data_IF_828962603631
#
_entry.id   IF_828962603631
#
_cell.length_a   1.000
_cell.length_b   1.000
_cell.length_c   1.000
_cell.angle_alpha   90.00
_cell.angle_beta   90.00
_cell.angle_gamma   90.00
#
_symmetry.space_group_name_H-M   'P 1'
#
loop_
_entity.id
_entity.type
_entity.pdbx_description
1 polymer ?
#
# COMPACT_ATOMS: atom_id res chain seq x y z
N UNK A 1 1.30 6.05 4.94
CA UNK A 1 2.22 5.70 5.86
C UNK A 1 2.40 6.32 6.85
N UNK A 2 2.40 5.88 7.88
CA UNK A 2 2.79 6.70 9.57
C UNK A 2 3.63 6.31 10.25
N UNK A 3 4.23 7.20 11.14
CA UNK A 3 4.98 6.52 12.41
C UNK A 3 4.74 4.84 12.79
N UNK A 4 3.68 4.67 13.02
CA UNK A 4 3.60 3.32 13.28
C UNK A 4 3.76 2.13 12.52
N UNK A 5 3.32 2.58 11.13
CA UNK A 5 3.70 1.69 10.10
C UNK A 5 5.11 1.36 9.75
N UNK A 6 6.15 2.30 10.63
CA UNK A 6 7.74 2.24 10.18
C UNK A 6 8.09 1.74 11.57
N UNK A 7 7.77 2.01 12.72
CA UNK A 7 7.92 1.18 13.73
C UNK A 7 7.74 -0.44 13.38
N UNK A 8 6.41 -1.22 13.52
CA UNK A 8 6.27 -2.44 12.98
C UNK A 8 6.67 -2.96 12.37
N UNK A 9 7.29 -1.93 11.13
CA UNK A 9 8.57 -2.83 9.94
C UNK A 9 9.57 -2.90 10.56
N UNK A 10 10.49 -1.88 11.22
CA UNK A 10 11.70 -2.48 11.93
C UNK A 10 11.35 -3.44 13.22
N UNK A 11 10.68 -2.86 14.18
CA UNK A 11 10.60 -3.67 15.28
C UNK A 11 9.66 -5.26 15.04
N UNK A 12 8.46 -5.31 14.33
CA UNK A 12 7.83 -6.28 14.17
C UNK A 12 6.65 -5.71 15.06
N UNK A 13 5.42 -6.56 15.42
CA UNK A 13 4.07 -5.77 15.73
C UNK A 13 3.92 -6.22 17.20
N UNK A 14 4.45 -6.87 17.91
CA UNK A 14 4.49 -7.65 19.19
C UNK A 14 5.23 -6.65 20.41
N UNK A 15 5.69 -6.06 20.16
CA UNK A 15 6.69 -4.91 21.23
C UNK A 15 5.60 -3.90 21.54
N UNK A 16 5.68 -3.71 22.54
CA UNK A 16 4.60 -2.56 23.00
C UNK A 16 4.70 -1.01 23.33
N UNK A 17 4.47 -0.18 22.58
CA UNK A 17 4.71 1.27 22.74
C UNK A 17 3.83 2.48 22.23
N UNK A 18 4.21 3.19 22.49
CA UNK A 18 3.21 4.60 22.60
C UNK A 18 3.40 5.82 21.72
N UNK A 19 2.99 6.37 21.34
CA UNK A 19 3.33 7.73 19.95
C UNK A 19 2.51 8.83 20.90
N UNK A 20 3.45 9.83 21.27
CA UNK A 20 2.88 11.18 21.73
C UNK A 20 3.50 12.22 20.33
N UNK A 21 2.64 13.23 19.72
CA UNK A 21 3.30 14.01 19.20
C UNK A 21 4.14 13.93 18.34
N UNK A 22 4.17 12.57 17.64
CA UNK A 22 4.51 11.57 16.50
C UNK A 22 6.00 11.33 16.72
N UNK A 23 5.81 10.91 17.69
CA UNK A 23 7.32 10.23 18.76
C UNK A 23 6.70 9.06 19.31
N UNK A 24 8.03 8.36 19.83
CA UNK A 24 7.93 7.13 20.55
C UNK A 24 8.07 8.12 22.11
N UNK A 25 7.05 7.59 22.82
CA UNK A 25 6.81 8.18 23.89
C UNK A 25 7.02 7.21 25.23
N UNK A 26 6.45 6.09 24.71
CA UNK A 26 7.29 4.88 25.62
C UNK A 26 7.66 3.66 24.93
N UNK A 27 8.64 2.88 24.88
CA UNK A 27 8.99 1.78 24.94
C UNK A 27 9.17 0.19 24.88
N UNK A 28 8.60 -0.71 24.56
CA UNK A 28 9.12 -2.03 25.24
C UNK A 28 8.75 -2.44 26.51
N UNK A 29 7.51 -1.83 27.03
CA UNK A 29 7.04 -1.74 28.48
C UNK A 29 5.97 -3.18 29.00
N UNK A 30 5.98 -3.01 29.79
CA UNK A 30 4.66 -4.15 30.89
C UNK A 30 5.72 -5.69 31.46
N UNK A 31 4.32 -6.26 31.22
CA UNK A 31 4.75 -7.39 31.14
C UNK A 31 5.14 -8.37 30.14
N UNK A 32 4.46 -7.82 28.91
CA UNK A 32 5.09 -8.66 27.96
C UNK A 32 5.81 -7.90 27.00
N UNK A 33 7.06 -7.45 27.39
CA UNK A 33 8.65 -7.36 26.98
C UNK A 33 8.98 -8.12 26.02
N UNK A 34 9.74 -7.91 25.21
CA UNK A 34 10.10 -8.30 23.87
C UNK A 34 11.69 -8.24 24.03
N UNK A 35 12.67 -6.79 24.35
CA UNK A 35 13.65 -6.86 24.52
C UNK A 35 14.14 -5.76 23.20
N UNK A 36 13.38 -5.55 22.88
CA UNK A 36 13.94 -5.17 20.85
C UNK A 36 14.00 -4.04 21.23
N UNK A 37 14.88 -3.19 20.98
CA UNK A 37 15.71 -2.09 20.68
C UNK A 37 14.99 -1.68 20.16
N UNK A 38 14.64 0.00 20.92
CA UNK A 38 14.07 0.54 20.35
C UNK A 38 14.51 1.87 18.60
N UNK A 39 13.82 1.80 17.68
CA UNK A 39 14.34 2.38 16.84
C UNK A 39 14.69 4.11 16.80
N UNK A 40 16.03 4.22 16.34
CA UNK A 40 16.07 5.39 16.16
C UNK A 40 15.23 6.25 15.17
N UNK A 41 15.63 8.10 15.84
CA UNK A 41 14.18 8.64 15.22
C UNK A 41 14.57 8.99 13.49
N UNK A 42 16.10 8.90 13.43
CA UNK A 42 16.98 9.31 11.98
C UNK A 42 16.85 7.26 11.30
N UNK A 43 16.65 6.17 11.88
CA UNK A 43 16.06 4.54 10.95
C UNK A 43 14.64 5.09 11.21
N UNK A 44 13.74 5.27 11.78
CA UNK A 44 12.16 5.58 11.57
C UNK A 44 11.65 6.99 10.41
N UNK A 45 12.52 7.62 10.36
CA UNK A 45 12.22 8.41 9.24
C UNK A 45 12.92 7.80 7.83
N UNK A 46 14.13 6.97 7.61
CA UNK A 46 14.48 6.39 6.91
C UNK A 46 13.66 5.38 6.18
N UNK A 47 12.81 4.55 7.47
CA UNK A 47 11.77 3.61 6.89
C UNK A 47 10.96 4.13 6.53
N UNK A 48 10.08 5.23 7.12
CA UNK A 48 9.03 5.92 6.71
C UNK A 48 9.12 6.64 5.50
N UNK A 49 10.20 6.75 4.75
CA UNK A 49 10.64 7.12 3.28
C UNK A 49 10.66 5.89 2.75
N UNK A 50 10.97 4.95 2.70
CA UNK A 50 11.21 3.90 1.98
C UNK A 50 9.58 3.26 1.86
N UNK A 51 8.73 3.60 2.92
CA UNK A 51 7.04 2.28 2.75
C UNK A 51 6.62 3.34 2.03
N UNK A 52 7.06 5.29 2.07
CA UNK A 52 6.61 5.62 1.35
C UNK A 52 6.54 5.94 -0.18
N UNK A 53 7.77 5.69 -0.48
CA UNK A 53 8.36 5.33 -1.84
C UNK A 53 7.75 4.33 -2.25
N UNK A 54 7.46 2.71 -2.24
CA UNK A 54 7.10 1.21 -1.98
C UNK A 54 5.04 2.06 -2.40
N UNK A 55 4.61 2.33 -1.74
CA UNK A 55 3.12 2.76 -1.72
C UNK A 55 2.91 3.74 -2.66
N UNK A 56 3.94 4.78 -2.83
CA UNK A 56 3.52 5.85 -4.50
C UNK A 56 3.62 5.14 -5.87
N UNK A 57 4.98 3.94 -5.37
CA UNK A 57 5.32 2.84 -7.25
C UNK A 57 4.10 2.36 -6.88
N UNK A 58 2.85 1.87 -6.52
CA UNK A 58 1.83 1.30 -6.49
C UNK A 58 0.70 2.08 -6.89
N UNK A 59 0.86 3.56 -6.70
CA UNK A 59 -0.09 4.10 -6.88
C UNK A 59 -1.03 3.56 -8.34
N UNK A 60 -0.28 4.11 -9.55
CA UNK A 60 -0.87 3.09 -10.82
C UNK A 60 -1.59 1.85 -10.67
N UNK A 61 -1.81 1.22 -9.73
CA UNK A 61 -2.49 0.17 -9.14
C UNK A 61 -3.42 0.28 -9.06
N UNK A 62 -3.34 0.94 -7.87
CA UNK A 62 -4.60 1.35 -6.60
C UNK A 62 -5.51 2.30 -8.14
N UNK A 63 -5.84 3.07 -9.07
CA UNK A 63 -6.19 4.12 -9.86
C UNK A 63 -6.83 3.19 -10.88
N UNK A 64 -5.19 2.51 -11.43
CA UNK A 64 -6.42 0.87 -12.36
C UNK A 64 -7.51 0.48 -11.92
N UNK A 65 -7.18 -0.51 -10.47
CA UNK A 65 -8.59 -0.99 -9.54
C UNK A 65 -9.72 -0.47 -9.65
N UNK A 66 -9.86 1.17 -9.21
CA UNK A 66 -10.71 1.48 -9.37
C UNK A 66 -11.60 1.61 -10.16
N UNK A 67 -10.56 2.36 -11.86
CA UNK A 67 -11.57 1.87 -12.95
C UNK A 67 -11.58 0.93 -13.38
N UNK A 68 -11.42 -0.49 -13.11
CA UNK A 68 -11.62 -1.89 -13.58
C UNK A 68 -12.74 -2.02 -12.63
N UNK A 69 -12.98 -1.69 -11.80
CA UNK A 69 -14.14 -1.92 -10.52
C UNK A 69 -15.57 -1.16 -11.43
N UNK A 70 -15.41 -0.39 -12.12
CA UNK A 70 -16.55 0.54 -12.75
C UNK A 70 -17.06 -0.33 -13.77
N UNK A 71 -16.16 -1.34 -13.79
CA UNK A 71 -16.40 -2.26 -15.88
C UNK A 71 -17.04 -3.33 -15.30
N UNK A 72 -18.29 -3.49 -16.18
CA UNK A 72 -18.73 -5.32 -15.75
C UNK A 72 -18.18 -5.82 -16.98
N UNK A 73 -16.86 -6.67 -16.57
CA UNK A 73 -15.66 -7.35 -17.06
C UNK A 73 -16.35 -8.51 -17.76
N UNK A 74 -17.15 -9.28 -16.92
CA UNK A 74 -17.99 -10.51 -17.29
C UNK A 74 -18.49 -10.14 -18.56
N UNK A 75 -19.48 -9.39 -18.51
CA UNK A 75 -20.61 -9.28 -19.74
C UNK A 75 -19.34 -8.70 -20.54
N UNK A 76 -18.97 -7.85 -20.50
CA UNK A 76 -17.84 -7.50 -21.55
C UNK A 76 -17.50 -8.43 -22.34
N UNK A 77 -16.95 -9.17 -22.07
CA UNK A 77 -16.06 -10.56 -22.24
C UNK A 77 -16.81 -11.32 -22.87
N UNK A 78 -18.15 -11.68 -22.50
CA UNK A 78 -19.32 -12.45 -22.95
C UNK A 78 -19.80 -11.79 -24.69
N UNK A 79 -20.27 -10.39 -24.25
CA UNK A 79 -20.04 -9.58 -25.69
C UNK A 79 -19.33 -9.53 -26.49
N UNK A 80 -18.03 -9.76 -26.55
CA UNK A 80 -17.36 -9.80 -27.38
C UNK A 80 -16.96 -10.68 -28.12
N UNK A 81 -17.20 -12.18 -27.53
CA UNK A 81 -16.75 -12.97 -27.48
C UNK A 81 -18.15 -12.93 -28.94
N UNK A 82 -19.64 -12.92 -28.36
CA UNK A 82 -20.61 -13.02 -28.88
C UNK A 82 -20.51 -12.58 -29.91
N UNK A 83 -20.32 -11.16 -30.29
CA UNK A 83 -20.77 -10.08 -31.41
C UNK A 83 -19.32 -10.37 -32.24
N UNK A 84 -17.95 -11.04 -31.59
CA UNK A 84 -16.76 -10.34 -32.47
C UNK A 84 -15.98 -8.92 -32.27
N UNK A 85 -16.22 -8.76 -31.31
CA UNK A 85 -15.95 -7.19 -30.57
C UNK A 85 -14.72 -7.29 -29.83
N UNK A 86 -14.32 -5.95 -29.42
CA UNK A 86 -13.10 -5.98 -28.83
C UNK A 86 -13.27 -4.69 -27.64
N UNK A 87 -14.70 -4.83 -27.10
CA UNK A 87 -14.59 -3.62 -26.35
C UNK A 87 -13.90 -3.91 -24.88
N UNK A 88 -13.86 -5.16 -24.42
CA UNK A 88 -13.23 -5.44 -23.17
C UNK A 88 -11.38 -5.13 -23.64
N UNK A 89 -10.61 -5.48 -24.31
CA UNK A 89 -9.50 -5.07 -24.26
C UNK A 89 -9.18 -3.61 -24.18
N UNK A 90 -10.00 -3.47 -25.57
CA UNK A 90 -9.46 -1.37 -25.77
C UNK A 90 -10.26 -1.04 -24.03
N UNK A 91 -11.45 -1.02 -23.64
CA UNK A 91 -11.33 -0.51 -22.51
C UNK A 91 -10.17 -0.64 -21.44
N UNK A 92 -9.60 -2.13 -21.28
CA UNK A 92 -8.57 -2.51 -20.54
C UNK A 92 -7.20 -1.81 -20.99
N UNK A 93 -7.12 -1.48 -22.08
CA UNK A 93 -5.68 -0.92 -22.28
C UNK A 93 -6.11 0.94 -22.29
N UNK A 94 -7.04 1.51 -22.15
CA UNK A 94 -7.53 2.47 -22.22
C UNK A 94 -7.03 2.89 -20.92
N UNK A 95 -7.65 2.24 -19.49
CA UNK A 95 -7.18 2.38 -18.15
C UNK A 95 -5.31 1.83 -18.26
N UNK A 96 -4.90 1.55 -18.82
CA UNK A 96 -3.49 1.18 -18.76
C UNK A 96 -2.66 2.09 -18.98
N UNK A 97 -3.06 2.52 -20.25
CA UNK A 97 -2.54 4.18 -21.19
C UNK A 97 -2.60 5.30 -20.10
N UNK A 98 -3.98 5.38 -19.12
CA UNK A 98 -3.82 6.52 -18.46
C UNK A 98 -3.42 6.67 -17.14
N UNK A 99 -3.29 5.21 -16.92
CA UNK A 99 -2.56 4.99 -15.49
C UNK A 99 -1.17 4.08 -15.30
N UNK A 100 0.14 4.71 -16.55
CA UNK A 100 1.12 3.73 -16.62
C UNK A 100 1.94 3.18 -15.61
N UNK A 101 2.79 1.94 -15.72
CA UNK A 101 3.86 1.51 -14.85
C UNK A 101 4.99 2.15 -14.63
N UNK A 102 5.14 2.82 -13.29
CA UNK A 102 6.19 3.30 -13.47
C UNK A 102 7.75 2.45 -13.26
#
# INVERSE_FOLDING_TARGET
PRLKDAIVSLAGNTTPFEITDEKISRWDYGETKTNVTQPTEAELATELARLQAVYDAQEYARKRKAKYDLLNQDEMRYDDTKNSTTTWVDAIDAIKAEFPKP
#
